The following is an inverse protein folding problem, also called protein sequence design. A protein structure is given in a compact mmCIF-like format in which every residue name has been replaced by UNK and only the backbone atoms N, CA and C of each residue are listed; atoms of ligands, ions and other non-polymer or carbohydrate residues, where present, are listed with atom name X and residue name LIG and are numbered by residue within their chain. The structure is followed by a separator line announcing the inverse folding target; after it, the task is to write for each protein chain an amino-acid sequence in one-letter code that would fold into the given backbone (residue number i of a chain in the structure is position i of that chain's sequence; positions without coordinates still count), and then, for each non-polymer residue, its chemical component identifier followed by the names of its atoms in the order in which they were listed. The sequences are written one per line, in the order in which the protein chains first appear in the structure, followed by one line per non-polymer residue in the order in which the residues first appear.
data_IF_978596574926
#
_entry.id   IF_978596574926
#
_cell.length_a   1.000
_cell.length_b   1.000
_cell.length_c   1.000
_cell.angle_alpha   90.00
_cell.angle_beta   90.00
_cell.angle_gamma   90.00
#
_symmetry.space_group_name_H-M   'P 1'
#
loop_
_entity.id
_entity.type
_entity.pdbx_description
1 polymer ?
#
# COMPACT_ATOMS: atom_id res chain seq x y z
N UNK A 1 14.98 -0.63 -1.25
CA UNK A 1 13.24 -0.60 -1.98
C UNK A 1 13.25 -0.46 -2.70
N UNK A 2 12.93 -1.36 -3.87
CA UNK A 2 13.02 -0.61 -5.37
C UNK A 2 12.19 0.38 -5.90
N UNK A 3 13.03 1.36 -6.55
CA UNK A 3 12.58 2.70 -6.55
C UNK A 3 11.01 2.88 -7.53
N UNK A 4 11.52 1.62 -8.71
CA UNK A 4 10.18 1.53 -9.04
C UNK A 4 8.18 0.91 -7.98
N UNK A 5 8.67 0.54 -7.30
CA UNK A 5 7.65 0.35 -6.39
C UNK A 5 6.66 1.85 -6.24
N UNK A 6 7.76 2.60 -5.95
CA UNK A 6 7.40 4.17 -5.28
C UNK A 6 6.84 5.03 -6.58
N UNK A 7 6.95 4.98 -7.79
CA UNK A 7 6.49 5.54 -9.10
C UNK A 7 5.64 4.49 -9.49
N UNK A 8 5.30 3.25 -9.23
CA UNK A 8 4.08 2.67 -9.15
C UNK A 8 3.04 3.43 -8.79
N UNK A 9 3.03 3.20 -7.40
CA UNK A 9 2.33 4.21 -6.11
C UNK A 9 2.23 4.99 -6.80
N UNK A 10 3.09 6.14 -7.11
CA UNK A 10 2.04 7.19 -7.57
C UNK A 10 1.35 7.35 -8.89
N UNK A 11 1.78 6.48 -9.84
CA UNK A 11 0.81 6.50 -10.84
C UNK A 11 -0.93 5.81 -10.32
N UNK A 12 -0.95 5.55 -9.37
CA UNK A 12 -2.60 4.93 -9.04
C UNK A 12 -3.31 5.73 -9.26
N UNK A 13 -4.55 5.66 -9.79
CA UNK A 13 -6.23 6.18 -9.36
C UNK A 13 -6.53 6.55 -8.04
N UNK A 14 -6.54 7.92 -7.96
CA UNK A 14 -7.80 8.08 -6.53
C UNK A 14 -8.85 7.90 -6.89
N UNK A 15 -8.53 6.74 -7.03
CA UNK A 15 -10.37 5.52 -6.80
C UNK A 15 -10.76 4.83 -5.96
N UNK A 16 -11.78 4.26 -5.75
CA UNK A 16 -11.96 3.10 -4.82
C UNK A 16 -11.47 1.83 -5.74
N UNK A 17 -11.18 0.61 -4.90
CA UNK A 17 -10.16 -0.81 -5.95
C UNK A 17 -9.83 -1.31 -4.78
N UNK A 18 -9.33 -2.59 -5.24
CA UNK A 18 -8.80 -3.73 -4.53
C UNK A 18 -7.16 -3.26 -4.97
N UNK A 19 -6.12 -3.38 -4.27
CA UNK A 19 -4.80 -3.85 -4.71
C UNK A 19 -4.17 -5.40 -4.26
N UNK A 20 -2.91 -5.73 -4.82
CA UNK A 20 -2.55 -7.02 -4.32
C UNK A 20 -1.12 -6.56 -4.30
N UNK A 21 0.12 -7.06 -3.11
CA UNK A 21 1.12 -7.34 -3.34
C UNK A 21 1.35 -8.61 -3.38
N UNK A 22 2.66 -8.52 -4.39
CA UNK A 22 3.14 -9.76 -4.90
C UNK A 22 4.54 -10.13 -4.00
N UNK A 23 5.20 -11.34 -4.01
CA UNK A 23 6.30 -11.57 -3.75
C UNK A 23 7.13 -11.55 -4.95
N UNK A 24 8.40 -11.80 -4.57
CA UNK A 24 9.89 -11.43 -6.00
C UNK A 24 8.82 -12.67 -7.38
N UNK A 25 8.26 -13.64 -7.14
CA UNK A 25 7.56 -15.09 -7.44
C UNK A 25 6.98 -15.13 -8.60
N UNK A 26 5.78 -13.44 -7.80
CA UNK A 26 4.76 -12.87 -8.35
C UNK A 26 3.50 -13.54 -7.96
N UNK A 27 4.01 -14.06 -6.55
CA UNK A 27 2.60 -14.63 -5.69
C UNK A 27 1.98 -13.60 -5.00
N UNK A 28 0.60 -13.86 -4.85
CA UNK A 28 -0.40 -12.41 -3.96
C UNK A 28 0.10 -12.85 -2.62
N UNK A 29 1.14 -12.10 -1.62
CA UNK A 29 0.66 -11.87 -0.57
C UNK A 29 0.35 -10.86 0.50
N UNK A 30 -0.29 -10.18 -0.04
CA UNK A 30 -1.56 -9.54 0.51
C UNK A 30 -2.48 -8.71 -0.41
N UNK A 31 -3.52 -8.66 -0.38
CA UNK A 31 -4.91 -8.09 -0.65
C UNK A 31 -5.25 -6.95 -0.02
N UNK A 32 -5.80 -5.55 -0.23
CA UNK A 32 -6.18 -4.38 0.69
C UNK A 32 -7.50 -3.99 -0.64
N UNK A 33 -8.38 -3.81 0.19
CA UNK A 33 -9.84 -2.28 -0.26
C UNK A 33 -9.04 -1.13 0.18
N UNK A 34 -9.44 -0.13 -0.99
CA UNK A 34 -9.10 1.50 -0.41
C UNK A 34 -10.86 2.41 -1.42
N UNK A 35 -11.13 2.97 -0.42
CA UNK A 35 -11.59 4.30 -1.18
C UNK A 35 -10.63 5.24 -1.99
N UNK A 36 -8.94 5.09 -1.80
CA UNK A 36 -8.39 5.84 -2.88
C UNK A 36 -7.29 4.81 -2.84
N UNK A 37 -7.02 4.24 -3.73
CA UNK A 37 -5.35 3.10 -4.22
C UNK A 37 -4.34 4.09 -4.00
N UNK A 38 -4.66 4.83 -4.55
CA UNK A 38 -3.39 6.39 -4.58
C UNK A 38 -2.65 6.50 -3.32
N UNK A 39 -3.96 7.33 -2.41
CA UNK A 39 -3.41 7.21 -1.19
C UNK A 39 -2.78 5.77 0.24
N UNK A 40 -3.97 5.14 -0.33
CA UNK A 40 -3.74 3.72 0.54
C UNK A 40 -2.58 2.99 0.15
N UNK A 41 -2.15 2.94 -1.54
CA UNK A 41 -0.54 2.23 -1.85
C UNK A 41 0.55 3.18 -1.28
N UNK A 42 0.47 4.25 -1.41
CA UNK A 42 1.36 5.73 -0.88
C UNK A 42 1.93 5.58 0.42
N UNK A 43 0.98 5.10 1.48
CA UNK A 43 0.63 4.76 2.59
C UNK A 43 1.96 4.25 3.20
N UNK A 44 1.88 2.59 2.76
CA UNK A 44 3.09 2.00 3.17
C UNK A 44 4.53 2.72 2.60
N UNK A 45 4.78 3.75 1.46
CA UNK A 45 6.24 3.79 1.06
C UNK A 45 6.61 5.07 1.73
N UNK A 46 5.70 5.85 2.47
CA UNK A 46 6.14 7.69 3.49
C UNK A 46 6.33 6.49 4.99
N UNK A 47 7.71 7.35 5.32
CA UNK A 47 8.47 6.81 6.36
C UNK A 47 7.30 6.98 7.48
N UNK A 48 7.18 6.23 8.59
CA UNK A 48 6.45 5.97 9.63
C UNK A 48 6.28 7.44 10.31
N UNK A 49 5.40 8.12 10.54
CA UNK A 49 4.75 8.71 11.29
C UNK A 49 4.16 8.42 12.54
N UNK A 50 4.52 8.19 13.83
CA UNK A 50 4.60 8.20 14.92
C UNK A 50 3.01 8.39 15.50
N UNK A 51 2.24 8.23 15.11
CA UNK A 51 0.78 8.19 15.85
C UNK A 51 -0.54 7.42 15.29
N UNK A 52 -0.80 5.92 14.79
CA UNK A 52 -2.06 5.37 15.05
C UNK A 52 -2.21 4.57 15.93
N UNK A 53 -2.45 4.66 17.48
CA UNK A 53 -2.12 3.35 18.42
C UNK A 53 -3.28 2.15 18.17
N UNK A 54 -3.91 2.82 17.05
CA UNK A 54 -5.64 1.69 16.64
C UNK A 54 -4.79 0.43 15.79
N UNK A 55 -3.97 1.14 15.32
CA UNK A 55 -3.17 -0.16 13.81
C UNK A 55 -2.99 -1.37 14.58
N UNK A 56 -2.10 -1.39 15.28
CA UNK A 56 -1.18 -2.18 16.23
C UNK A 56 -2.30 -3.64 17.38
N UNK A 57 -3.72 -3.30 16.76
CA UNK A 57 -4.61 -4.07 17.22
C UNK A 57 -5.51 -5.25 16.43
N UNK A 58 -4.67 -4.67 15.42
CA UNK A 58 -5.49 -5.72 14.42
C UNK A 58 -4.46 -6.59 13.80
N UNK A 59 -3.54 -6.66 14.20
CA UNK A 59 -2.61 -7.68 13.45
C UNK A 59 -2.09 -8.91 14.43
#
# INVERSE_FOLDING_TARGET
MNETCRQKAEALPNQPGVYIFKDEAGRPIYIGKAKSLRSRVRSYFQDFRPSDEKRDLML
#
